data_IF_970446753131
#
_entry.id   IF_970446753131
#
_cell.length_a   1.000
_cell.length_b   1.000
_cell.length_c   1.000
_cell.angle_alpha   90.00
_cell.angle_beta   90.00
_cell.angle_gamma   90.00
#
_symmetry.space_group_name_H-M   'P 1'
#
loop_
_entity.id
_entity.type
_entity.pdbx_description
1 polymer ?
#
# COMPACT_ATOMS: atom_id res chain seq x y z
N UNK A 1 19.75 -33.11 -17.57
CA UNK A 1 19.04 -32.45 -18.77
C UNK A 1 18.06 -32.40 -19.02
N UNK A 2 17.01 -31.47 -18.93
CA UNK A 2 17.05 -29.90 -18.88
C UNK A 2 16.42 -29.54 -17.76
N UNK A 3 16.65 -28.80 -16.69
CA UNK A 3 16.16 -27.83 -16.14
C UNK A 3 16.49 -26.29 -16.78
N UNK A 4 15.69 -25.85 -18.01
CA UNK A 4 15.17 -24.43 -18.02
C UNK A 4 14.02 -24.18 -18.73
N UNK A 5 13.38 -24.91 -18.98
CA UNK A 5 11.63 -24.40 -19.47
C UNK A 5 10.49 -23.84 -18.31
N UNK A 6 11.41 -23.51 -17.31
CA UNK A 6 10.22 -22.29 -15.90
C UNK A 6 10.12 -21.08 -16.22
N UNK A 7 11.51 -20.50 -16.65
CA UNK A 7 11.48 -18.92 -16.20
C UNK A 7 10.50 -18.05 -16.90
N UNK A 8 9.84 -18.17 -17.93
CA UNK A 8 9.19 -17.23 -18.70
C UNK A 8 7.91 -16.80 -17.97
N UNK A 9 7.36 -18.23 -17.57
CA UNK A 9 6.21 -17.79 -16.62
C UNK A 9 6.23 -17.08 -15.00
N UNK A 10 7.30 -17.08 -14.67
CA UNK A 10 7.52 -16.71 -13.20
C UNK A 10 7.63 -15.34 -13.44
N UNK A 11 8.18 -14.89 -14.71
CA UNK A 11 8.77 -13.31 -14.92
C UNK A 11 7.19 -11.90 -14.99
N UNK A 12 6.12 -13.00 -16.11
CA UNK A 12 5.02 -12.47 -16.05
C UNK A 12 4.12 -11.53 -15.54
N UNK A 13 3.68 -12.50 -14.30
CA UNK A 13 3.13 -11.93 -12.86
C UNK A 13 3.85 -10.26 -11.98
N UNK A 14 5.31 -10.79 -12.47
CA UNK A 14 5.57 -9.25 -11.89
C UNK A 14 5.41 -8.51 -12.70
N UNK A 15 5.87 -8.73 -14.02
CA UNK A 15 5.34 -7.35 -14.69
C UNK A 15 4.95 -7.32 -14.63
N UNK A 16 3.67 -7.57 -14.67
CA UNK A 16 1.85 -7.35 -14.80
C UNK A 16 1.68 -6.51 -13.21
N UNK A 17 2.53 -6.72 -12.14
CA UNK A 17 1.79 -5.81 -10.94
C UNK A 17 2.53 -4.75 -11.07
N UNK A 18 3.93 -4.51 -11.30
CA UNK A 18 4.75 -3.50 -12.14
C UNK A 18 4.08 -2.74 -12.53
N UNK A 19 3.41 -3.15 -14.03
CA UNK A 19 2.58 -2.39 -15.10
C UNK A 19 1.72 -1.64 -13.82
N UNK A 20 0.91 -2.30 -12.92
CA UNK A 20 -0.41 -2.04 -12.62
C UNK A 20 0.00 -1.01 -11.30
N UNK A 21 0.96 -1.38 -10.33
CA UNK A 21 1.88 -0.15 -9.80
C UNK A 21 2.04 0.64 -10.61
N UNK A 22 2.80 0.49 -11.18
CA UNK A 22 3.29 2.01 -12.10
C UNK A 22 2.03 3.12 -12.89
N UNK A 23 0.98 2.05 -13.37
CA UNK A 23 -0.70 2.78 -13.74
C UNK A 23 -0.97 3.36 -12.31
N UNK A 24 -1.34 3.15 -11.08
CA UNK A 24 -1.66 3.78 -9.90
C UNK A 24 -0.71 4.63 -9.62
N UNK A 25 0.78 4.41 -9.51
CA UNK A 25 1.40 5.62 -9.18
C UNK A 25 0.99 6.92 -9.81
N UNK A 26 0.88 6.23 -11.53
CA UNK A 26 0.80 7.38 -12.57
C UNK A 26 -0.67 8.24 -12.21
N UNK A 27 -1.74 7.54 -12.00
CA UNK A 27 -2.57 8.06 -12.03
C UNK A 27 -2.96 8.70 -10.26
N UNK A 28 -2.05 8.23 -9.12
CA UNK A 28 -2.21 9.03 -8.12
C UNK A 28 -1.18 10.12 -8.59
N UNK A 29 -0.21 10.46 -9.16
CA UNK A 29 0.36 11.57 -9.69
C UNK A 29 -0.25 12.74 -10.77
N UNK A 30 -1.26 12.30 -11.70
CA UNK A 30 -2.07 12.86 -12.43
C UNK A 30 -2.80 13.31 -11.68
N UNK A 31 -3.38 12.89 -10.44
CA UNK A 31 -4.11 13.26 -9.64
C UNK A 31 -4.17 14.72 -8.50
N UNK A 32 -3.13 14.43 -8.68
CA UNK A 32 -2.41 15.37 -7.52
C UNK A 32 -2.03 16.48 -8.23
N UNK A 33 -1.80 16.07 -9.72
CA UNK A 33 -1.43 17.63 -10.41
C UNK A 33 -2.40 18.51 -10.94
N UNK A 34 -3.48 17.38 -11.79
CA UNK A 34 -4.52 17.90 -11.82
C UNK A 34 -6.01 18.48 -11.82
N UNK A 35 -5.81 18.32 -10.46
CA UNK A 35 -6.91 18.78 -9.62
C UNK A 35 -8.42 17.84 -10.13
N UNK A 36 -8.29 16.98 -10.02
CA UNK A 36 -9.39 15.51 -10.84
C UNK A 36 -10.63 15.87 -10.88
N UNK A 37 -11.26 16.57 -12.09
CA UNK A 37 -12.68 16.27 -11.94
C UNK A 37 -13.16 14.92 -12.56
N UNK A 38 -14.37 14.40 -11.91
CA UNK A 38 -14.81 13.04 -11.94
C UNK A 38 -14.30 12.20 -13.26
N UNK A 39 -14.17 12.81 -14.22
CA UNK A 39 -13.81 12.03 -15.34
C UNK A 39 -12.07 11.41 -15.26
N UNK A 40 -11.24 12.01 -14.83
CA UNK A 40 -10.34 11.49 -14.72
C UNK A 40 -10.32 10.65 -13.51
N UNK A 41 -10.83 9.96 -12.59
CA UNK A 41 -11.31 9.43 -11.92
C UNK A 41 -11.69 8.35 -12.43
N UNK A 42 -12.61 8.39 -13.80
CA UNK A 42 -13.23 7.34 -13.93
C UNK A 42 -12.68 6.31 -15.30
N UNK A 43 -11.54 7.77 -16.39
CA UNK A 43 -10.45 6.89 -16.93
C UNK A 43 -9.58 6.23 -16.27
N UNK A 44 -8.78 7.02 -14.84
CA UNK A 44 -8.21 6.16 -13.91
C UNK A 44 -8.56 4.45 -13.72
N UNK A 45 -9.71 4.83 -12.98
CA UNK A 45 -10.53 3.19 -13.05
C UNK A 45 -10.73 2.33 -13.93
N UNK A 46 -11.19 3.01 -15.05
CA UNK A 46 -11.00 1.69 -16.33
C UNK A 46 -9.75 1.35 -16.71
N UNK A 47 -8.26 2.47 -16.59
CA UNK A 47 -7.06 1.43 -16.54
C UNK A 47 -6.61 0.38 -15.91
N UNK A 48 -7.45 0.76 -14.46
CA UNK A 48 -6.71 -0.13 -13.60
C UNK A 48 -7.44 -1.06 -13.84
N UNK A 49 -8.52 -1.30 -14.19
CA UNK A 49 -9.48 -2.53 -14.22
C UNK A 49 -9.06 -3.45 -15.18
N UNK A 50 -8.59 -2.56 -16.76
CA UNK A 50 -8.32 -2.89 -17.58
C UNK A 50 -6.92 -4.31 -17.45
N UNK A 51 -5.73 -3.14 -17.08
CA UNK A 51 -4.98 -3.84 -16.88
C UNK A 51 -4.80 -5.01 -15.51
N UNK A 52 -6.01 -4.81 -14.77
CA UNK A 52 -6.26 -5.94 -13.79
C UNK A 52 -6.63 -7.29 -14.62
N UNK A 53 -7.79 -6.89 -15.57
CA UNK A 53 -8.36 -7.99 -16.64
C UNK A 53 -7.26 -8.83 -17.51
N UNK A 54 -6.71 -7.80 -17.75
CA UNK A 54 -5.40 -8.14 -18.73
C UNK A 54 -4.44 -9.18 -18.01
N UNK A 55 -4.20 -9.22 -16.78
CA UNK A 55 -3.63 -10.03 -16.11
C UNK A 55 -4.26 -10.95 -15.46
N UNK A 56 -5.50 -10.81 -14.98
CA UNK A 56 -6.25 -12.20 -14.85
C UNK A 56 -6.06 -13.02 -15.74
N UNK A 57 -6.63 -12.71 -17.02
CA UNK A 57 -6.63 -13.26 -18.16
C UNK A 57 -5.66 -14.23 -18.79
N UNK A 58 -4.67 -13.64 -18.05
CA UNK A 58 -3.23 -14.19 -18.55
C UNK A 58 -2.70 -15.52 -17.74
N UNK A 59 -3.45 -15.49 -16.41
CA UNK A 59 -3.06 -16.52 -15.45
C UNK A 59 -3.88 -17.19 -14.74
N UNK A 60 -5.06 -16.93 -15.04
CA UNK A 60 -6.07 -17.81 -14.34
C UNK A 60 -7.69 -18.38 -15.90
N UNK A 61 -6.81 -18.76 -16.50
CA UNK A 61 -8.22 -18.70 -17.76
C UNK A 61 -9.59 -19.53 -17.23
N UNK A 62 -9.87 -19.58 -15.63
CA UNK A 62 -10.78 -20.79 -15.55
C UNK A 62 -12.27 -19.90 -16.02
N UNK A 63 -13.09 -20.48 -16.34
CA UNK A 63 -14.16 -20.14 -17.46
C UNK A 63 -15.48 -19.62 -16.36
N UNK A 64 -14.87 -19.85 -14.56
CA UNK A 64 -15.96 -19.48 -13.75
C UNK A 64 -15.93 -18.16 -13.23
N UNK A 65 -14.76 -17.54 -13.18
CA UNK A 65 -15.25 -16.19 -12.91
C UNK A 65 -15.42 -15.40 -13.87
N UNK A 66 -16.81 -14.86 -13.83
CA UNK A 66 -17.55 -13.90 -14.50
C UNK A 66 -16.71 -12.70 -14.87
N UNK A 67 -16.69 -12.00 -15.72
CA UNK A 67 -16.67 -10.62 -16.46
C UNK A 67 -17.13 -9.62 -15.16
N UNK A 68 -18.39 -9.89 -14.51
CA UNK A 68 -18.48 -9.23 -13.48
C UNK A 68 -17.61 -9.31 -11.69
N UNK A 69 -16.72 -10.32 -11.74
CA UNK A 69 -16.19 -10.51 -10.62
C UNK A 69 -15.17 -9.27 -11.25
N UNK A 70 -14.05 -9.28 -12.03
CA UNK A 70 -13.36 -8.18 -12.56
C UNK A 70 -14.15 -7.26 -12.71
N UNK A 71 -14.79 -6.86 -13.37
CA UNK A 71 -15.49 -5.57 -12.76
C UNK A 71 -16.01 -5.16 -12.00
N UNK A 72 -15.80 -5.64 -10.62
CA UNK A 72 -16.13 -5.69 -9.36
C UNK A 72 -14.49 -5.00 -8.75
N UNK A 73 -13.71 -6.33 -8.83
CA UNK A 73 -12.37 -5.68 -8.38
C UNK A 73 -11.89 -3.87 -8.87
N UNK A 74 -12.21 -4.32 -10.65
CA UNK A 74 -11.87 -2.61 -11.32
C UNK A 74 -12.55 -1.65 -10.49
N UNK A 75 -14.08 -1.63 -10.01
CA UNK A 75 -14.85 -1.10 -9.34
C UNK A 75 -13.99 -0.11 -7.99
N UNK A 76 -13.69 -1.77 -7.02
CA UNK A 76 -13.05 -1.34 -5.94
C UNK A 76 -11.47 -0.90 -6.05
N UNK A 77 -10.89 -0.80 -6.65
CA UNK A 77 -9.15 -0.55 -7.08
C UNK A 77 -9.21 1.24 -7.35
N UNK A 78 -10.70 1.79 -8.42
CA UNK A 78 -10.78 2.94 -8.35
C UNK A 78 -11.11 3.87 -7.43
N UNK A 79 -12.24 3.05 -6.46
CA UNK A 79 -12.76 3.41 -5.28
C UNK A 79 -11.95 3.93 -4.52
N UNK A 80 -10.49 2.53 -3.86
CA UNK A 80 -10.12 2.95 -3.48
C UNK A 80 -8.83 4.30 -3.49
N UNK A 81 -7.94 3.93 -4.91
CA UNK A 81 -7.37 5.02 -5.54
C UNK A 81 -7.83 6.61 -5.10
N UNK A 82 -9.31 6.49 -5.47
CA UNK A 82 -10.05 7.63 -5.42
C UNK A 82 -10.17 8.38 -3.89
N UNK A 83 -10.52 7.42 -3.29
CA UNK A 83 -10.84 7.76 -1.42
C UNK A 83 -9.60 8.34 -1.32
N UNK A 84 -8.34 7.29 -1.10
CA UNK A 84 -6.86 7.73 -1.10
C UNK A 84 -6.70 8.80 -1.51
N UNK A 85 -6.96 9.55 -2.83
CA UNK A 85 -6.63 10.72 -3.07
C UNK A 85 -7.44 11.91 -2.71
N UNK A 86 -7.98 11.77 -2.41
CA UNK A 86 -9.36 12.52 -1.49
C UNK A 86 -8.86 13.04 -0.30
N UNK A 87 -9.17 11.90 0.21
CA UNK A 87 -8.44 12.19 1.56
C UNK A 87 -6.70 12.44 2.47
N UNK A 88 -5.98 11.94 1.16
CA UNK A 88 -4.87 12.32 0.89
C UNK A 88 -4.79 13.43 0.93
N UNK A 89 -5.35 14.41 0.43
CA UNK A 89 -5.60 15.93 -0.18
C UNK A 89 -6.22 16.41 1.00
N UNK A 90 -7.20 15.96 1.53
CA UNK A 90 -7.91 16.42 2.64
C UNK A 90 -6.42 17.14 3.88
N UNK A 91 -5.84 15.94 4.32
CA UNK A 91 -5.30 15.60 5.21
C UNK A 91 -3.85 16.29 5.44
N UNK A 92 -3.17 16.15 4.05
CA UNK A 92 -2.03 17.32 3.06
C UNK A 92 -2.53 18.50 3.49
N UNK A 93 -3.74 19.38 3.60
CA UNK A 93 -4.22 20.39 3.25
C UNK A 93 -4.00 21.05 4.80
N UNK A 94 -3.96 20.22 5.67
CA UNK A 94 -4.11 20.86 7.49
C UNK A 94 -2.05 20.81 7.30
N UNK A 95 -1.05 19.93 6.63
CA UNK A 95 -0.16 20.53 6.64
C UNK A 95 0.61 21.54 6.45
N UNK A 96 0.98 22.53 7.79
CA UNK A 96 0.98 24.01 7.31
C UNK A 96 2.66 24.11 7.45
N UNK A 97 3.67 23.45 7.96
CA UNK A 97 5.08 23.29 7.82
C UNK A 97 5.69 22.15 7.03
N UNK A 98 6.73 22.24 5.96
CA UNK A 98 7.28 21.29 5.76
C UNK A 98 8.21 20.73 6.79
N UNK A 99 8.30 21.17 7.82
CA UNK A 99 9.05 20.54 8.82
C UNK A 99 8.30 19.49 9.78
N UNK A 100 6.99 19.25 9.68
CA UNK A 100 6.04 18.62 9.77
C UNK A 100 6.31 16.99 9.12
N UNK A 101 6.33 17.00 8.50
CA UNK A 101 7.06 15.84 7.51
C UNK A 101 7.39 14.80 7.94
N UNK A 102 8.42 15.20 8.92
CA UNK A 102 9.36 13.96 9.37
C UNK A 102 8.37 13.20 10.50
N UNK A 103 8.04 13.97 11.61
CA UNK A 103 7.07 13.87 12.36
C UNK A 103 6.37 12.69 11.84
N UNK A 104 5.56 13.32 10.98
CA UNK A 104 4.07 12.52 10.12
C UNK A 104 4.44 11.20 10.08
N UNK A 105 5.72 10.88 8.72
CA UNK A 105 5.88 9.72 8.61
C UNK A 105 6.65 8.87 9.73
N UNK A 106 7.08 9.54 10.94
CA UNK A 106 7.51 8.79 11.98
C UNK A 106 6.62 8.25 12.22
N UNK A 107 5.41 8.90 12.54
CA UNK A 107 4.25 8.39 13.61
C UNK A 107 3.83 7.13 12.63
N UNK A 108 3.69 7.22 11.31
CA UNK A 108 2.57 6.40 10.09
C UNK A 108 3.68 5.38 10.13
N UNK A 109 4.49 5.67 9.89
CA UNK A 109 5.62 4.38 10.13
C UNK A 109 5.42 3.33 11.54
N UNK A 110 5.94 3.65 12.62
CA UNK A 110 5.79 3.18 13.71
C UNK A 110 4.05 2.73 13.92
N UNK A 111 2.79 3.00 13.38
CA UNK A 111 1.77 2.50 13.36
C UNK A 111 1.63 1.05 12.33
N UNK A 112 2.39 1.55 11.15
CA UNK A 112 2.11 0.42 10.25
C UNK A 112 3.12 -0.27 10.78
N UNK A 113 4.00 -0.68 11.05
CA UNK A 113 5.25 -1.37 11.40
C UNK A 113 4.29 -2.37 12.88
N UNK A 114 3.79 -1.84 13.78
CA UNK A 114 3.03 -1.79 15.10
C UNK A 114 1.57 -2.81 14.13
N UNK A 115 1.05 -2.26 13.03
CA UNK A 115 -0.14 -2.88 12.89
C UNK A 115 0.06 -4.06 11.70
N UNK A 116 1.13 -4.01 11.18
CA UNK A 116 1.45 -5.57 10.23
C UNK A 116 2.21 -6.59 11.17
N UNK A 117 2.95 -6.06 12.23
CA UNK A 117 3.87 -7.49 13.26
C UNK A 117 3.01 -7.90 14.64
N UNK A 118 2.10 -6.69 15.24
CA UNK A 118 1.18 -7.18 16.50
C UNK A 118 -0.26 -7.07 16.36
N UNK A 119 -0.78 -6.20 14.85
CA UNK A 119 -1.82 -5.16 14.77
C UNK A 119 -3.28 -6.08 14.07
N UNK A 120 -4.11 -5.47 14.08
CA UNK A 120 -4.96 -5.80 12.61
C UNK A 120 -4.54 -6.50 11.82
N UNK A 121 -3.95 -5.53 10.86
CA UNK A 121 -3.43 -5.78 9.93
C UNK A 121 -2.67 -7.26 9.75
N UNK A 122 -1.42 -7.87 10.47
CA UNK A 122 -1.16 -9.27 10.61
C UNK A 122 -2.36 -9.80 10.56
N UNK A 123 -3.40 -9.78 11.26
CA UNK A 123 -4.31 -10.65 11.09
C UNK A 123 -5.27 -11.01 10.52
N UNK A 124 -5.75 -9.60 9.43
CA UNK A 124 -6.41 -9.86 8.17
C UNK A 124 -5.33 -10.45 7.16
N UNK A 125 -4.25 -10.35 7.31
CA UNK A 125 -3.22 -10.85 6.22
C UNK A 125 -3.24 -12.03 6.23
N UNK A 126 -2.89 -12.81 7.54
CA UNK A 126 -3.06 -14.10 7.65
C UNK A 126 -4.56 -14.85 7.66
N UNK A 127 -5.44 -14.37 7.90
CA UNK A 127 -7.40 -14.96 7.87
C UNK A 127 -7.27 -14.54 6.08
N UNK A 128 -6.85 -13.75 5.51
CA UNK A 128 -6.92 -13.88 3.90
C UNK A 128 -6.03 -14.76 3.25
N UNK A 129 -5.20 -15.53 3.78
CA UNK A 129 -4.03 -16.25 3.46
C UNK A 129 -4.84 -18.00 3.90
N UNK A 130 -5.24 -18.32 4.93
CA UNK A 130 -6.09 -19.16 5.39
C UNK A 130 -7.53 -19.63 4.78
N UNK A 131 -8.45 -17.82 4.41
CA UNK A 131 -10.15 -18.18 4.21
C UNK A 131 -9.72 -16.86 2.95
N UNK A 132 -9.51 -17.14 2.00
CA UNK A 132 -9.78 -16.26 0.94
C UNK A 132 -11.09 -15.79 0.64
N UNK A 133 -12.10 -16.06 0.97
CA UNK A 133 -13.61 -15.69 0.85
C UNK A 133 -14.26 -15.03 2.08
N UNK A 134 -13.73 -15.86 2.95
CA UNK A 134 -14.78 -15.10 4.08
C UNK A 134 -14.51 -13.62 4.81
N UNK A 135 -13.30 -13.22 4.33
CA UNK A 135 -13.15 -11.52 5.02
C UNK A 135 -13.33 -10.50 4.13
N UNK A 136 -14.76 -10.34 4.07
CA UNK A 136 -14.97 -8.76 3.12
C UNK A 136 -14.50 -7.64 3.68
N UNK A 137 -14.61 -7.24 4.94
CA UNK A 137 -14.04 -5.98 5.06
C UNK A 137 -12.38 -5.56 4.66
N UNK A 138 -11.72 -6.75 4.66
CA UNK A 138 -10.28 -6.67 4.91
C UNK A 138 -10.11 -7.12 3.18
N UNK A 139 -11.10 -7.86 2.75
CA UNK A 139 -10.52 -7.51 1.15
C UNK A 139 -11.28 -5.97 0.36
N UNK A 140 -11.97 -5.64 0.75
CA UNK A 140 -12.46 -4.11 0.72
C UNK A 140 -11.56 -3.40 0.53
N UNK A 141 -10.87 -3.10 1.42
CA UNK A 141 -9.46 -2.30 1.74
C UNK A 141 -8.55 -2.43 1.50
N UNK A 142 -7.93 -3.31 0.04
CA UNK A 142 -6.43 -3.80 -0.12
C UNK A 142 -6.86 -3.73 -1.40
N UNK A 143 -5.68 -3.50 -1.97
CA UNK A 143 -5.46 -3.76 -3.71
C UNK A 143 -5.62 -5.05 -3.98
N UNK A 144 -6.37 -5.35 -5.06
CA UNK A 144 -5.73 -6.43 -5.43
C UNK A 144 -4.69 -6.47 -7.22
N UNK A 145 -3.74 -7.51 -6.44
CA UNK A 145 -2.48 -7.69 -7.34
C UNK A 145 -2.60 -8.98 -7.63
N UNK A 146 -2.38 -9.38 -8.70
CA UNK A 146 -2.15 -10.29 -9.33
C UNK A 146 -0.51 -10.70 -8.90
N UNK A 147 -0.27 -11.84 -7.80
CA UNK A 147 1.24 -12.04 -7.21
C UNK A 147 1.61 -13.53 -7.76
N UNK A 148 2.86 -13.96 -7.40
CA UNK A 148 3.44 -15.35 -7.99
C UNK A 148 3.39 -16.45 -6.79
N UNK A 149 2.45 -15.84 -6.04
CA UNK A 149 2.27 -16.87 -4.61
C UNK A 149 1.83 -17.96 -5.89
N UNK A 150 2.19 -19.23 -5.26
CA UNK A 150 1.59 -20.32 -5.93
C UNK A 150 0.14 -21.09 -4.65
N UNK A 151 -0.74 -20.43 -5.39
CA UNK A 151 -2.15 -21.03 -5.57
C UNK A 151 -2.36 -22.78 -5.69
N UNK A 152 -1.83 -23.53 -4.84
CA UNK A 152 -2.05 -24.93 -4.50
C UNK A 152 -1.21 -25.51 -6.42
N UNK A 153 -1.91 -26.61 -6.64
CA UNK A 153 -1.25 -27.42 -7.48
C UNK A 153 -1.57 -26.97 -9.14
N UNK A 154 -1.28 -25.42 -9.52
CA UNK A 154 -0.90 -24.68 -10.90
C UNK A 154 -1.33 -23.60 -10.58
N UNK A 155 -1.77 -22.62 -9.59
CA UNK A 155 -2.45 -21.66 -9.94
C UNK A 155 -1.60 -20.56 -9.24
N UNK A 156 -1.44 -19.33 -10.02
CA UNK A 156 -1.19 -17.87 -9.24
C UNK A 156 -2.49 -17.61 -8.14
N UNK A 157 -1.70 -17.16 -7.31
CA UNK A 157 -2.74 -16.25 -6.25
C UNK A 157 -2.95 -15.15 -6.29
N UNK A 158 -3.98 -14.27 -6.44
CA UNK A 158 -3.90 -13.15 -6.28
C UNK A 158 -4.11 -12.64 -4.71
N UNK A 159 -2.91 -12.54 -4.11
CA UNK A 159 -2.69 -12.14 -2.78
C UNK A 159 -2.63 -10.21 -2.58
N UNK A 160 -3.12 -9.53 -1.92
CA UNK A 160 -3.35 -8.29 -1.89
C UNK A 160 -1.72 -7.86 -1.64
N UNK A 161 -1.41 -6.71 -2.15
CA UNK A 161 0.04 -6.58 -1.72
C UNK A 161 0.29 -5.19 -1.23
N UNK A 162 -0.87 -3.57 -1.35
CA UNK A 162 -1.19 -2.91 -0.73
C UNK A 162 -2.07 -2.76 0.04
N UNK A 163 -2.11 -2.09 1.21
CA UNK A 163 -3.37 -1.54 2.03
C UNK A 163 -3.63 -0.24 1.14
N UNK A 164 -4.90 0.20 1.56
CA UNK A 164 -5.45 1.49 1.98
C UNK A 164 -5.31 2.46 2.05
N UNK A 165 -4.44 2.18 3.49
CA UNK A 165 -3.34 2.87 4.22
C UNK A 165 -2.08 3.20 3.52
N UNK A 166 -1.58 2.70 2.82
CA UNK A 166 -0.44 2.78 2.56
C UNK A 166 -0.79 4.08 1.25
N UNK A 167 -1.87 3.81 0.49
CA UNK A 167 -1.81 5.02 -0.65
C UNK A 167 -2.51 5.94 -0.47
N UNK A 168 -2.98 6.40 1.01
CA UNK A 168 -3.45 7.17 1.57
C UNK A 168 -2.17 8.12 1.98
N UNK A 169 -1.46 7.61 2.76
CA UNK A 169 0.05 7.96 2.43
C UNK A 169 0.93 8.38 1.94
N UNK A 170 1.41 7.53 0.28
CA UNK A 170 1.56 8.01 -1.10
C UNK A 170 1.23 9.43 -1.28
N UNK A 171 -0.68 9.65 -1.22
CA UNK A 171 -1.19 10.35 -1.75
C UNK A 171 -0.88 11.71 -0.83
N UNK A 172 -0.51 11.75 0.33
CA UNK A 172 -0.28 12.91 1.44
C UNK A 172 0.83 13.31 1.22
N UNK A 173 1.77 12.45 0.91
CA UNK A 173 3.26 12.90 0.37
C UNK A 173 3.61 13.46 -1.07
N UNK A 174 2.52 13.05 -2.00
CA UNK A 174 2.74 14.06 -3.18
C UNK A 174 2.08 14.62 -3.25
N UNK A 175 0.99 15.19 -2.35
CA UNK A 175 0.30 16.25 -2.13
C UNK A 175 1.43 17.13 -1.34
N UNK A 176 1.75 16.83 -0.11
CA UNK A 176 2.84 17.60 0.17
C UNK A 176 4.35 18.43 -0.46
N UNK A 177 4.39 17.28 -1.34
CA UNK A 177 5.45 17.72 -2.20
C UNK A 177 4.93 18.21 -3.34
N UNK A 178 3.90 18.41 -3.55
CA UNK A 178 3.67 19.87 -4.43
C UNK A 178 3.28 21.06 -3.56
N UNK A 179 2.26 21.22 -2.54
CA UNK A 179 2.05 22.33 -1.76
C UNK A 179 3.34 23.02 -1.41
N UNK A 180 4.58 22.33 -0.97
CA UNK A 180 5.95 22.62 -0.37
C UNK A 180 6.73 22.74 -2.04
N UNK A 181 6.44 22.77 -3.02
CA UNK A 181 6.98 22.72 -4.44
C UNK A 181 7.98 22.23 -4.50
N UNK A 182 8.25 20.69 -3.79
CA UNK A 182 9.35 19.93 -3.98
C UNK A 182 9.06 19.18 -4.96
N UNK A 183 10.26 18.54 -5.76
CA UNK A 183 10.82 17.83 -7.07
C UNK A 183 9.61 16.89 -7.28
N UNK A 184 8.79 16.96 -7.54
CA UNK A 184 7.58 15.41 -8.14
C UNK A 184 7.41 14.89 -8.18
N UNK A 185 8.76 14.56 -9.69
CA UNK A 185 8.56 13.52 -10.60
C UNK A 185 9.78 12.67 -9.81
N UNK A 186 10.88 13.19 -8.72
CA UNK A 186 12.03 12.33 -7.99
C UNK A 186 11.04 11.83 -7.18
N UNK A 187 9.89 12.48 -6.14
CA UNK A 187 9.27 12.18 -5.25
C UNK A 187 8.30 11.33 -5.88
N UNK A 188 7.59 10.93 -6.92
CA UNK A 188 7.05 9.79 -7.67
C UNK A 188 7.97 8.38 -7.94
N UNK A 189 9.38 8.84 -8.22
CA UNK A 189 10.41 7.79 -8.44
C UNK A 189 10.31 7.24 -7.22
N UNK A 190 10.78 7.59 -6.15
CA UNK A 190 11.00 7.74 -4.95
C UNK A 190 9.38 6.48 -4.47
N UNK A 191 8.60 7.05 -4.55
CA UNK A 191 7.52 6.17 -4.32
C UNK A 191 7.80 4.95 -5.01
N UNK A 192 7.74 4.73 -6.13
CA UNK A 192 7.68 3.83 -7.12
C UNK A 192 8.86 2.72 -6.71
N UNK A 193 10.03 3.71 -6.62
CA UNK A 193 11.15 2.20 -5.89
C UNK A 193 11.05 1.72 -4.32
N UNK A 194 9.88 2.63 -4.11
CA UNK A 194 9.73 2.09 -2.12
C UNK A 194 8.98 1.00 -2.58
N UNK A 195 7.83 1.44 -3.26
CA UNK A 195 6.77 -0.08 -3.40
C UNK A 195 7.50 -1.29 -3.96
N UNK A 196 8.35 -1.25 -4.87
CA UNK A 196 9.20 -1.91 -5.53
C UNK A 196 10.52 -2.85 -4.70
N UNK A 197 10.80 -1.82 -3.48
CA UNK A 197 11.39 -2.46 -2.87
C UNK A 197 10.61 -3.63 -1.68
N UNK A 198 9.63 -2.65 -1.06
CA UNK A 198 8.77 -3.62 -0.18
C UNK A 198 7.91 -4.42 -0.73
N UNK A 199 7.33 -4.56 -2.00
CA UNK A 199 7.27 -6.16 -2.47
C UNK A 199 8.27 -7.67 -2.72
N UNK A 200 9.44 -6.74 -3.54
CA UNK A 200 10.45 -7.82 -3.47
C UNK A 200 11.37 -8.06 -1.86
N UNK A 201 10.93 -7.71 -1.12
CA UNK A 201 11.56 -7.31 0.68
C UNK A 201 10.18 -8.95 0.78
N UNK A 202 9.22 -8.49 0.52
CA UNK A 202 7.76 -9.36 0.64
C UNK A 202 7.86 -10.74 0.37
N UNK A 203 8.73 -10.70 -0.85
CA UNK A 203 9.28 -11.88 -1.43
C UNK A 203 10.06 -12.96 -1.00
N UNK A 204 10.82 -12.32 0.15
CA UNK A 204 11.98 -12.87 0.65
C UNK A 204 11.51 -13.07 2.13
N UNK A 205 10.70 -12.71 2.86
CA UNK A 205 10.03 -12.83 3.93
C UNK A 205 8.81 -14.06 3.75
N UNK A 206 8.67 -14.92 4.96
CA UNK A 206 7.42 -15.86 4.91
C UNK A 206 6.04 -14.89 5.37
N UNK A 207 6.52 -13.79 6.28
CA UNK A 207 5.71 -12.36 6.81
C UNK A 207 5.56 -11.77 5.80
N UNK A 208 3.93 -10.76 6.31
CA UNK A 208 4.12 -9.31 5.43
C UNK A 208 4.62 -8.31 6.29
N UNK A 209 5.27 -7.52 5.18
CA UNK A 209 6.02 -6.16 5.93
C UNK A 209 5.80 -5.12 5.47
N UNK A 210 6.05 -4.31 6.39
CA UNK A 210 5.31 -3.19 6.64
C UNK A 210 5.59 -1.85 5.38
N UNK A 211 4.87 -1.60 4.68
CA UNK A 211 5.41 -1.02 3.08
C UNK A 211 5.85 0.49 3.62
N UNK A 212 5.07 1.14 4.57
CA UNK A 212 5.43 3.05 5.14
C UNK A 212 6.85 2.88 5.30
N UNK A 213 7.81 1.95 6.17
CA UNK A 213 8.93 2.06 6.55
C UNK A 213 9.55 2.54 5.12
N UNK A 214 9.42 2.10 3.79
CA UNK A 214 9.85 2.30 2.72
C UNK A 214 10.01 3.30 1.66
N UNK A 215 8.58 3.30 1.85
CA UNK A 215 7.79 4.86 1.41
C UNK A 215 8.32 6.17 2.15
N UNK A 216 8.29 5.64 3.51
CA UNK A 216 8.83 7.18 4.26
C UNK A 216 10.04 7.27 3.93
N UNK A 217 10.93 6.14 4.09
CA UNK A 217 12.60 6.24 4.03
C UNK A 217 13.00 6.82 2.69
N UNK A 218 12.58 6.64 1.48
CA UNK A 218 12.74 7.12 0.38
C UNK A 218 12.51 8.34 -0.10
N UNK A 219 10.77 8.96 0.42
CA UNK A 219 10.52 10.24 0.15
C UNK A 219 11.43 10.88 1.06
N UNK A 220 11.45 10.88 2.62
CA UNK A 220 12.64 11.93 3.58
C UNK A 220 13.82 11.65 2.60
N UNK A 221 14.48 10.72 2.36
CA UNK A 221 16.08 10.35 1.55
C UNK A 221 15.83 11.44 0.55
N UNK A 222 14.88 11.61 -0.57
CA UNK A 222 14.93 12.40 -2.10
C UNK A 222 15.33 13.81 -1.12
N UNK A 223 14.41 14.23 -0.25
CA UNK A 223 14.01 15.78 -0.04
C UNK A 223 15.12 16.33 0.98
N UNK A 224 15.87 15.13 1.90
CA UNK A 224 16.71 15.47 2.67
C UNK A 224 17.43 16.73 3.01
N UNK A 225 17.79 17.19 1.76
CA UNK A 225 17.99 18.74 1.99
C UNK A 225 17.02 19.59 2.32
N UNK A 226 15.87 19.26 1.91
CA UNK A 226 14.72 20.34 0.93
C UNK A 226 14.12 20.82 2.86
N UNK A 227 13.97 19.66 3.37
CA UNK A 227 13.13 19.46 4.97
C UNK A 227 13.69 20.13 5.97
N UNK A 228 13.31 21.22 6.31
CA UNK A 228 13.67 21.17 7.64
C UNK A 228 13.79 20.93 9.01
N UNK A 229 14.68 20.43 9.80
CA UNK A 229 14.85 19.88 10.60
C UNK A 229 14.40 20.41 11.84
N UNK A 230 13.78 20.32 12.33
CA UNK A 230 13.23 20.95 14.01
C UNK A 230 13.51 20.44 14.87
N UNK A 231 14.36 20.48 16.12
CA UNK A 231 14.30 19.28 16.55
C UNK A 231 13.32 19.56 17.71
N UNK A 232 13.09 19.98 18.23
CA UNK A 232 11.58 20.32 19.10
C UNK A 232 10.44 19.70 18.32
N UNK A 233 10.05 19.57 17.10
CA UNK A 233 8.93 18.50 16.40
C UNK A 233 9.69 17.44 16.53
N UNK A 234 10.97 16.85 16.56
CA UNK A 234 11.33 15.73 16.57
C UNK A 234 10.96 15.22 18.11
N UNK A 235 11.67 16.54 18.81
CA UNK A 235 11.79 15.65 20.31
C UNK A 235 9.99 15.42 20.45
N UNK A 236 9.27 16.03 20.40
CA UNK A 236 8.00 16.05 20.53
C UNK A 236 6.69 14.86 19.85
N UNK A 237 7.31 14.64 18.23
CA UNK A 237 7.14 13.28 18.18
C UNK A 237 7.49 12.25 18.75
N UNK A 238 8.65 12.41 19.15
CA UNK A 238 9.32 10.94 19.96
C UNK A 238 8.39 10.79 21.30
N UNK A 239 8.27 11.41 21.98
CA UNK A 239 7.58 11.86 23.61
C UNK A 239 6.38 11.08 22.86
N UNK A 240 5.65 11.47 21.95
CA UNK A 240 4.29 11.17 21.41
C UNK A 240 4.31 9.86 21.07
N UNK A 241 5.12 9.18 20.20
CA UNK A 241 5.72 7.76 20.04
C UNK A 241 5.81 7.22 21.45
N UNK A 242 6.49 7.68 22.26
CA UNK A 242 6.38 6.65 23.14
C UNK A 242 5.50 6.57 24.10
N UNK A 243 4.75 7.72 24.00
CA UNK A 243 3.11 7.49 25.20
C UNK A 243 2.34 6.90 24.19
N UNK A 244 2.63 6.98 22.87
CA UNK A 244 1.56 5.70 22.08
C UNK A 244 1.64 4.43 22.15
N UNK A 245 3.15 3.96 21.99
CA UNK A 245 3.67 2.60 22.48
C UNK A 245 3.30 2.51 23.61
N UNK A 246 3.10 2.74 24.80
CA UNK A 246 2.77 2.76 26.01
C UNK A 246 1.62 2.28 26.16
N UNK A 247 0.87 3.30 25.34
CA UNK A 247 -0.72 2.88 25.41
C UNK A 247 -1.19 1.73 24.20
N UNK A 248 -0.70 1.35 23.24
CA UNK A 248 -0.40 0.24 22.44
C UNK A 248 -0.25 -0.99 23.44
N UNK A 249 0.96 -0.90 24.23
CA UNK A 249 1.59 -1.83 24.57
C UNK A 249 1.09 -2.69 25.84
N UNK A 250 0.44 -1.87 26.71
CA UNK A 250 -0.20 -1.57 28.05
C UNK A 250 -1.87 -1.59 28.22
N UNK A 251 -2.26 -1.18 27.04
CA UNK A 251 -3.63 -1.27 27.19
C UNK A 251 -4.51 -1.81 25.85
N UNK A 252 -3.48 -1.66 24.95
CA UNK A 252 -4.83 -2.22 23.97
C UNK A 252 -4.11 -3.68 23.65
N UNK A 253 -3.21 -3.62 23.98
CA UNK A 253 -2.44 -5.51 23.65
C UNK A 253 -3.40 -6.25 25.16
N UNK A 254 -3.54 -6.15 26.22
CA UNK A 254 -4.14 -6.13 27.01
C UNK A 254 -5.97 -6.39 26.65
N UNK A 255 -6.22 -6.02 26.40
CA UNK A 255 -7.69 -5.52 25.86
C UNK A 255 -7.92 -6.80 24.85
N UNK A 256 -6.95 -6.58 23.60
CA UNK A 256 -7.21 -7.28 23.01
C UNK A 256 -6.97 -8.62 23.02
N UNK A 257 -6.10 -8.79 23.78
CA UNK A 257 -6.20 -10.97 23.99
C UNK A 257 -7.30 -10.93 25.03
N UNK A 258 -8.00 -9.90 25.48
CA UNK A 258 -9.05 -10.41 26.78
C UNK A 258 -10.26 -10.30 25.89
N UNK A 259 -10.33 -9.77 25.05
CA UNK A 259 -11.55 -10.00 23.22
C UNK A 259 -10.89 -11.22 22.44
N UNK A 260 -9.67 -11.77 22.18
CA UNK A 260 -9.56 -12.63 21.82
C UNK A 260 -9.03 -13.99 22.07
N UNK A 261 -9.89 -14.38 23.00
CA UNK A 261 -8.52 -15.23 23.97
C UNK A 261 -8.49 -17.12 23.08
N UNK A 262 -6.96 -16.86 22.74
CA UNK A 262 -6.75 -18.06 21.96
C UNK A 262 -5.79 -18.09 21.22
N UNK A 263 -4.85 -17.11 21.23
CA UNK A 263 -3.46 -16.87 20.14
C UNK A 263 -2.64 -16.01 21.84
N UNK A 264 -1.58 -16.98 21.94
CA UNK A 264 -0.33 -16.70 22.23
C UNK A 264 0.51 -15.42 21.57
N UNK A 265 0.58 -13.79 22.06
CA UNK A 265 1.21 -12.71 21.02
C UNK A 265 2.68 -12.95 21.55
#
# INVERSE_FOLDING_TARGET
>A
MGRLAGTPLLLLPLFAALALTLTTMWLILRGVLLEWTVPGLVVAGVICTAVSQGVHLLFDPSPERSLATVLQFGVANVALIGSSLFIGKLIAGRVENLSWVIPIVLVLTAVDIWSVYFGPTGRVAAEIQETPLESELGQALLLWYPNLTPAGEGGLAVTPAFGFGDLIVAAILLEVARRFALPLMRNLVALVVAIITSLLSALLTPSGIPALPFIAALFVGVNWRAIPKNPREIALCAAFLVALFTVLVFIVNPLASAFWPGEEL
#
